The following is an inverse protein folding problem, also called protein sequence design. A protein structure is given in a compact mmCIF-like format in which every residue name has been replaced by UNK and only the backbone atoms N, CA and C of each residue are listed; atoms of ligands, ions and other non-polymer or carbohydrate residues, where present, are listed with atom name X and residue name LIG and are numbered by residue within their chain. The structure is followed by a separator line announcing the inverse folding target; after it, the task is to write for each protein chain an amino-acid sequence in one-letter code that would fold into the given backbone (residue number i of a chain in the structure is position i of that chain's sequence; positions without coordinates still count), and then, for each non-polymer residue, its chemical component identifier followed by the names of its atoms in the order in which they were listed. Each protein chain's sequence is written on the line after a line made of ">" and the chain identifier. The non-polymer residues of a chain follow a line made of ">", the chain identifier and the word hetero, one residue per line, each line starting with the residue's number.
data_IF_622032445952
#
_entry.id   IF_622032445952
#
_cell.length_a   1.000
_cell.length_b   1.000
_cell.length_c   1.000
_cell.angle_alpha   90.00
_cell.angle_beta   90.00
_cell.angle_gamma   90.00
#
_symmetry.space_group_name_H-M   'P 1'
#
loop_
_entity.id
_entity.type
_entity.pdbx_description
1 polymer ?
#
# COMPACT_ATOMS: atom_id res chain seq x y z
N UNK A 1 -44.94 -11.66 -5.15
CA UNK A 1 -45.86 -10.90 -6.09
C UNK A 1 -46.24 -9.56 -5.46
N UNK A 2 -46.12 -8.81 -6.04
CA UNK A 2 -46.09 -7.50 -6.01
C UNK A 2 -47.50 -6.60 -6.03
N UNK A 3 -48.15 -6.20 -5.26
CA UNK A 3 -49.39 -5.60 -5.59
C UNK A 3 -48.72 -4.41 -5.72
N UNK A 4 -49.11 -3.84 -6.89
CA UNK A 4 -48.37 -2.49 -7.48
C UNK A 4 -50.23 -1.44 -7.19
N UNK A 5 -49.66 -0.30 -6.41
CA UNK A 5 -50.76 0.18 -6.02
C UNK A 5 -51.51 0.73 -7.64
N UNK A 6 -52.82 0.65 -7.64
CA UNK A 6 -53.23 1.23 -8.93
C UNK A 6 -53.35 2.88 -9.15
N UNK A 7 -53.54 3.42 -9.81
CA UNK A 7 -53.31 4.92 -10.10
C UNK A 7 -54.33 5.70 -9.56
N UNK A 8 -55.25 5.33 -9.35
CA UNK A 8 -56.63 5.58 -8.96
C UNK A 8 -56.44 5.17 -7.10
N UNK A 9 -55.34 5.01 -6.41
CA UNK A 9 -55.17 4.66 -5.16
C UNK A 9 -54.52 5.38 -4.79
N UNK A 10 -54.10 6.56 -5.60
CA UNK A 10 -52.99 6.91 -4.96
C UNK A 10 -53.39 8.63 -4.51
N UNK A 11 -52.44 8.94 -3.57
CA UNK A 11 -52.87 10.16 -2.49
C UNK A 11 -52.12 11.62 -2.89
N UNK A 12 -52.48 12.78 -3.20
CA UNK A 12 -51.22 13.80 -3.23
C UNK A 12 -50.16 13.37 -2.58
N UNK A 13 -50.39 13.11 -0.75
CA UNK A 13 -48.95 13.10 0.15
C UNK A 13 -48.08 11.81 -0.23
N UNK A 14 -49.22 10.59 -1.31
CA UNK A 14 -47.71 9.69 -1.78
C UNK A 14 -46.56 10.20 -2.67
N UNK A 15 -46.81 11.64 -3.07
CA UNK A 15 -45.69 11.83 -4.20
C UNK A 15 -44.92 12.82 -3.47
N UNK A 16 -43.53 12.57 -3.72
CA UNK A 16 -42.18 13.68 -3.68
C UNK A 16 -42.31 14.48 -4.85
N UNK A 17 -42.49 15.22 -4.71
CA UNK A 17 -42.21 16.80 -4.99
C UNK A 17 -40.19 17.12 -5.83
N UNK A 18 -39.91 18.09 -6.45
CA UNK A 18 -38.38 18.17 -7.13
C UNK A 18 -38.52 18.56 -5.54
N UNK A 19 -38.86 19.86 -4.70
CA UNK A 19 -38.60 20.13 -3.33
C UNK A 19 -38.09 19.42 -2.79
N UNK A 20 -38.58 18.16 -2.81
CA UNK A 20 -38.24 16.64 -1.52
C UNK A 20 -37.04 15.88 -1.71
N UNK A 21 -36.36 16.05 -3.15
CA UNK A 21 -35.48 15.86 -3.16
C UNK A 21 -34.55 16.80 -3.28
N UNK A 22 -33.93 17.82 -3.67
CA UNK A 22 -33.14 18.74 -3.26
C UNK A 22 -32.13 18.41 -2.14
N UNK A 23 -32.33 17.51 -1.30
CA UNK A 23 -31.27 17.49 -0.11
C UNK A 23 -30.87 16.32 -0.28
N UNK A 24 -31.36 15.33 -1.48
CA UNK A 24 -30.49 14.10 -1.52
C UNK A 24 -29.50 13.64 -2.11
N UNK A 25 -28.54 13.09 -1.23
CA UNK A 25 -27.50 12.70 -1.61
C UNK A 25 -27.64 11.38 -3.00
N UNK A 26 -26.85 11.96 -4.19
CA UNK A 26 -27.28 11.29 -5.23
C UNK A 26 -26.08 10.11 -5.66
N UNK A 27 -26.50 9.39 -6.57
CA UNK A 27 -25.13 8.19 -6.38
C UNK A 27 -23.73 8.73 -7.38
N UNK A 28 -24.31 10.12 -7.65
CA UNK A 28 -22.52 10.53 -8.13
C UNK A 28 -22.18 11.13 -7.01
N UNK A 29 -23.06 11.59 -5.93
CA UNK A 29 -21.87 12.20 -4.66
C UNK A 29 -21.72 10.92 -4.08
N UNK A 30 -21.97 10.09 -3.55
CA UNK A 30 -21.63 8.62 -3.35
C UNK A 30 -20.85 8.30 -3.61
N UNK A 31 -20.03 8.23 -5.20
CA UNK A 31 -19.09 7.94 -6.29
C UNK A 31 -18.02 9.03 -5.45
N UNK A 32 -18.20 9.87 -5.79
CA UNK A 32 -17.34 11.08 -5.78
C UNK A 32 -16.51 10.45 -3.93
N UNK A 33 -17.16 10.54 -3.08
CA UNK A 33 -16.72 10.27 -1.50
C UNK A 33 -16.24 9.24 -1.73
N UNK A 34 -16.43 8.09 -2.36
CA UNK A 34 -15.55 6.60 -2.59
C UNK A 34 -14.48 7.32 -2.72
N UNK A 35 -13.92 7.40 -3.74
CA UNK A 35 -13.28 8.16 -4.91
C UNK A 35 -11.91 8.76 -4.13
N UNK A 36 -12.61 10.26 -3.57
CA UNK A 36 -11.88 10.70 -2.41
C UNK A 36 -11.29 9.73 -1.47
N UNK A 37 -11.84 8.88 -0.61
CA UNK A 37 -11.51 8.14 0.41
C UNK A 37 -10.64 7.15 0.37
N UNK A 38 -11.08 6.52 -1.25
CA UNK A 38 -9.60 5.99 -2.04
C UNK A 38 -8.72 6.43 -2.03
N UNK A 39 -8.13 7.48 -2.63
CA UNK A 39 -7.64 8.13 -2.84
C UNK A 39 -6.75 9.16 -1.16
N UNK A 40 -7.47 9.38 -0.34
CA UNK A 40 -6.47 9.70 1.03
C UNK A 40 -5.87 8.08 1.06
N UNK A 41 -6.32 7.15 1.51
CA UNK A 41 -5.80 6.08 2.21
C UNK A 41 -5.00 4.98 0.91
N UNK A 42 -5.16 5.66 -0.15
CA UNK A 42 -4.24 5.42 -1.45
C UNK A 42 -2.57 6.07 -1.08
N UNK A 43 -3.04 7.35 -0.41
CA UNK A 43 -1.53 8.58 0.10
C UNK A 43 -0.93 8.41 1.21
N UNK A 44 -1.90 7.55 1.99
CA UNK A 44 -1.31 6.90 3.38
C UNK A 44 -0.46 5.91 3.07
N UNK A 45 -1.01 5.19 2.44
CA UNK A 45 0.01 3.90 1.85
C UNK A 45 1.65 4.70 1.17
N UNK A 46 1.48 5.00 0.58
CA UNK A 46 2.70 5.99 0.10
C UNK A 46 3.75 6.79 1.20
N UNK A 47 3.12 7.02 2.28
CA UNK A 47 3.75 7.72 3.13
C UNK A 47 4.32 7.14 4.40
N UNK A 48 3.38 5.31 4.68
CA UNK A 48 3.64 4.16 5.58
C UNK A 48 4.22 3.37 4.75
N UNK A 49 5.67 3.51 4.96
CA UNK A 49 6.63 2.09 4.22
C UNK A 49 5.65 0.82 4.63
N UNK A 50 5.46 -0.02 3.93
CA UNK A 50 4.61 -1.17 4.23
C UNK A 50 5.10 -2.49 4.52
N UNK A 51 4.43 -3.74 5.07
CA UNK A 51 4.93 -4.76 5.55
C UNK A 51 6.15 -5.32 4.21
N UNK A 52 5.71 -5.19 3.09
CA UNK A 52 6.32 -5.81 1.83
C UNK A 52 7.56 -4.73 1.74
N UNK A 53 7.48 -3.63 2.26
CA UNK A 53 8.57 -2.30 1.66
C UNK A 53 9.82 -3.17 2.56
N UNK A 54 9.58 -3.17 3.76
CA UNK A 54 10.10 -3.64 4.74
C UNK A 54 11.04 -4.63 4.75
N UNK A 55 10.36 -5.41 4.33
CA UNK A 55 10.66 -7.10 4.14
C UNK A 55 11.98 -6.73 2.66
N UNK A 56 11.52 -6.31 1.74
CA UNK A 56 12.46 -5.92 0.52
C UNK A 56 13.32 -5.30 1.18
N UNK A 57 13.55 -4.22 2.36
CA UNK A 57 14.71 -3.42 2.93
C UNK A 57 15.65 -4.56 2.92
N UNK A 58 15.07 -5.27 4.06
CA UNK A 58 15.92 -6.33 4.91
C UNK A 58 16.25 -7.52 4.06
N UNK A 59 15.74 -8.52 2.69
CA UNK A 59 16.73 -8.66 2.12
C UNK A 59 17.45 -8.16 1.68
N UNK A 60 17.64 -6.76 0.65
CA UNK A 60 18.63 -6.31 0.60
C UNK A 60 20.11 -5.81 0.83
N UNK A 61 19.55 -5.45 2.59
CA UNK A 61 20.54 -5.41 3.78
C UNK A 61 21.13 -6.95 4.18
N UNK A 62 20.31 -8.32 4.14
CA UNK A 62 20.99 -9.10 4.30
C UNK A 62 21.99 -9.54 2.74
N UNK A 63 21.88 -9.74 1.34
CA UNK A 63 22.40 -9.19 0.60
C UNK A 63 23.55 -8.74 0.52
N UNK A 64 23.58 -7.67 1.13
CA UNK A 64 24.35 -6.59 1.35
C UNK A 64 26.14 -7.12 2.34
N UNK A 65 25.17 -7.53 3.28
CA UNK A 65 25.43 -8.10 4.81
C UNK A 65 26.53 -9.63 4.01
N UNK A 66 25.88 -10.33 3.49
CA UNK A 66 26.33 -11.79 2.58
C UNK A 66 27.87 -11.24 1.83
N UNK A 67 27.92 -10.31 0.89
CA UNK A 67 28.75 -9.41 0.58
C UNK A 67 30.13 -9.16 0.91
N UNK A 68 29.77 -8.86 1.90
CA UNK A 68 30.31 -7.97 3.03
C UNK A 68 31.47 -9.01 3.60
N UNK A 69 30.98 -10.34 4.10
CA UNK A 69 31.47 -11.22 4.76
C UNK A 69 31.96 -12.08 4.08
N UNK A 70 31.88 -12.30 2.38
CA UNK A 70 32.90 -13.02 1.52
C UNK A 70 34.05 -12.03 1.24
N UNK A 71 34.05 -10.59 0.90
CA UNK A 71 35.12 -9.73 1.48
C UNK A 71 36.01 -9.68 2.46
N UNK A 72 35.23 -9.72 3.72
CA UNK A 72 36.19 -10.08 4.66
C UNK A 72 37.11 -11.36 4.99
N UNK A 73 36.55 -12.75 4.60
CA UNK A 73 36.92 -14.01 4.42
C UNK A 73 38.11 -13.79 3.64
N UNK A 74 37.75 -13.11 2.03
CA UNK A 74 38.78 -12.84 1.14
C UNK A 74 40.01 -11.85 1.71
N UNK A 75 39.71 -10.73 2.41
CA UNK A 75 40.65 -9.90 2.98
C UNK A 75 41.66 -11.11 3.99
N UNK A 76 41.38 -11.49 4.91
CA UNK A 76 41.82 -12.46 6.00
C UNK A 76 42.81 -13.51 5.03
N UNK A 77 42.07 -14.25 4.55
CA UNK A 77 42.94 -14.95 3.13
C UNK A 77 44.50 -14.37 3.00
N UNK A 78 44.12 -13.42 2.16
CA UNK A 78 45.40 -12.42 1.77
C UNK A 78 46.08 -12.33 2.57
N UNK A 79 45.83 -11.56 3.69
CA UNK A 79 46.56 -11.30 4.98
C UNK A 79 47.69 -11.93 5.47
N UNK A 80 46.85 -13.73 5.45
CA UNK A 80 47.39 -14.62 5.92
C UNK A 80 48.70 -14.82 5.03
N UNK A 81 48.03 -14.64 3.68
CA UNK A 81 49.29 -15.13 3.06
C UNK A 81 50.29 -14.29 2.94
N UNK A 82 50.11 -12.96 3.13
CA UNK A 82 51.28 -12.01 3.25
C UNK A 82 52.16 -12.00 4.45
N UNK A 83 51.34 -12.46 5.42
CA UNK A 83 52.06 -12.62 6.57
C UNK A 83 53.53 -14.00 6.85
N UNK A 84 52.43 -14.95 6.42
CA UNK A 84 53.33 -16.17 5.56
C UNK A 84 54.88 -15.75 4.85
N UNK A 85 54.64 -14.75 3.63
CA UNK A 85 55.69 -14.31 3.43
C UNK A 85 56.48 -13.57 3.62
N UNK A 86 56.27 -12.62 4.55
CA UNK A 86 57.29 -11.69 5.21
C UNK A 86 58.15 -12.74 6.14
N UNK A 87 57.25 -13.87 7.00
CA UNK A 87 58.35 -14.64 7.74
C UNK A 87 58.68 -15.44 7.32
N UNK A 88 58.99 -15.50 6.01
CA UNK A 88 59.64 -16.61 5.09
C UNK A 88 61.20 -15.78 4.63
N UNK A 89 60.89 -14.11 5.01
CA UNK A 89 61.74 -13.36 4.37
C UNK A 89 62.88 -12.80 5.28
N UNK A 90 62.30 -12.98 6.83
CA UNK A 90 63.07 -12.89 8.25
C UNK A 90 64.19 -13.94 8.18
#
# INVERSE_FOLDING_TARGET
>A
MTDTPRVEDIRLGDLATKQDLVNLATKDDLAALREETRQEFAALHEVFATKEDMKSGFNLMMGEFGKLRATQEEQGRILARVVAQLDRMA
#
